data_IF_806024867425
#
_entry.id   IF_806024867425
#
_cell.length_a   1.000
_cell.length_b   1.000
_cell.length_c   1.000
_cell.angle_alpha   90.00
_cell.angle_beta   90.00
_cell.angle_gamma   90.00
#
_symmetry.space_group_name_H-M   'P 1'
#
loop_
_entity.id
_entity.type
_entity.pdbx_description
1 polymer ?
#
# COMPACT_ATOMS: atom_id res chain seq x y z
N UNK A 1 17.54 -3.26 14.39
CA UNK A 1 15.96 -3.88 14.81
C UNK A 1 16.29 -4.78 16.14
N UNK A 2 16.41 -4.55 17.17
CA UNK A 2 16.51 -5.46 18.69
C UNK A 2 15.35 -5.73 19.07
N UNK A 3 13.94 -5.20 18.20
CA UNK A 3 12.39 -5.26 18.60
C UNK A 3 11.72 -6.29 18.61
N UNK A 4 12.39 -6.95 17.08
CA UNK A 4 11.85 -7.86 16.58
C UNK A 4 10.83 -9.10 16.77
N UNK A 5 11.24 -9.62 18.08
CA UNK A 5 10.50 -10.77 18.64
C UNK A 5 9.01 -10.57 19.63
N UNK A 6 9.04 -9.03 20.09
CA UNK A 6 7.77 -8.98 20.53
C UNK A 6 6.54 -8.41 19.63
N UNK A 7 6.74 -8.03 18.22
CA UNK A 7 5.86 -8.08 16.73
C UNK A 7 4.91 -8.85 16.16
N UNK A 8 3.86 -9.05 16.73
CA UNK A 8 3.41 -9.91 16.11
C UNK A 8 3.04 -9.90 14.37
N UNK A 9 2.97 -11.18 13.87
CA UNK A 9 3.20 -12.02 12.66
C UNK A 9 2.75 -10.47 11.45
N UNK A 10 1.56 -9.87 12.03
CA UNK A 10 0.93 -9.71 10.65
C UNK A 10 1.27 -8.58 10.59
N UNK A 11 1.76 -7.75 11.90
CA UNK A 11 3.18 -6.75 12.00
C UNK A 11 4.14 -6.75 10.53
N UNK A 12 5.10 -7.91 11.41
CA UNK A 12 5.45 -7.82 10.89
C UNK A 12 6.45 -8.64 9.55
N UNK A 13 5.26 -9.13 9.06
CA UNK A 13 5.32 -9.32 7.11
C UNK A 13 4.67 -7.77 6.27
N UNK A 14 4.29 -6.74 6.95
CA UNK A 14 4.11 -5.35 6.45
C UNK A 14 5.41 -4.54 6.61
N UNK A 15 6.09 -5.21 7.48
CA UNK A 15 7.67 -3.81 7.41
C UNK A 15 8.57 -4.36 7.71
N UNK A 16 9.03 -5.71 8.15
CA UNK A 16 9.94 -6.61 7.93
C UNK A 16 10.96 -6.08 7.53
N UNK A 17 11.22 -5.59 5.74
CA UNK A 17 12.15 -5.12 5.12
C UNK A 17 12.35 -3.52 5.31
N UNK A 18 11.89 -3.05 6.17
CA UNK A 18 11.39 -1.53 5.90
C UNK A 18 11.72 -0.91 7.55
N UNK A 19 12.58 -0.11 7.60
CA UNK A 19 13.86 0.24 8.95
C UNK A 19 12.60 1.33 9.33
N UNK A 20 12.44 2.56 8.45
CA UNK A 20 11.88 3.31 9.09
C UNK A 20 10.55 4.16 8.48
N UNK A 21 9.73 5.58 9.55
CA UNK A 21 8.57 5.47 9.20
C UNK A 21 8.59 6.07 7.88
N UNK A 22 9.07 6.95 7.70
CA UNK A 22 9.11 7.85 6.40
C UNK A 22 8.93 7.03 5.04
N UNK A 23 9.97 5.28 5.22
CA UNK A 23 10.02 4.45 4.10
C UNK A 23 8.31 4.04 4.01
N UNK A 24 8.06 3.80 5.14
CA UNK A 24 6.67 2.79 5.76
C UNK A 24 5.18 4.01 4.86
N UNK A 25 5.75 5.10 4.95
CA UNK A 25 4.95 6.06 4.74
C UNK A 25 5.13 6.00 3.09
N UNK A 26 5.78 5.95 2.43
CA UNK A 26 6.01 6.39 1.54
C UNK A 26 5.37 4.89 0.06
N UNK A 27 5.77 3.70 0.92
CA UNK A 27 5.05 2.47 0.23
C UNK A 27 3.52 2.49 0.66
N UNK A 28 2.91 3.13 1.85
CA UNK A 28 1.45 3.11 1.22
C UNK A 28 1.09 4.29 0.34
N UNK A 29 1.66 5.54 0.19
CA UNK A 29 1.32 6.40 -0.97
C UNK A 29 1.78 5.43 -1.97
N UNK A 30 2.65 4.84 -2.56
CA UNK A 30 3.07 4.26 -3.88
C UNK A 30 1.34 3.00 -3.82
N UNK A 31 1.57 2.52 -2.83
CA UNK A 31 0.63 1.66 -3.36
C UNK A 31 -1.38 2.36 -3.67
N UNK A 32 -1.25 3.42 -2.67
CA UNK A 32 -2.23 4.27 -3.32
C UNK A 32 -2.05 4.86 -4.69
N UNK A 33 -1.61 5.52 -4.94
CA UNK A 33 -0.94 5.88 -6.36
C UNK A 33 -1.17 4.72 -7.34
N UNK A 34 -0.81 3.48 -7.28
CA UNK A 34 -0.64 2.10 -8.02
C UNK A 34 -1.97 1.78 -8.04
N UNK A 35 -2.78 2.13 -7.15
CA UNK A 35 -4.12 1.21 -7.13
C UNK A 35 -5.07 2.48 -7.99
N UNK A 36 -4.88 3.71 -7.70
CA UNK A 36 -5.37 4.65 -8.55
C UNK A 36 -5.39 4.59 -10.02
N UNK A 37 -4.41 4.01 -10.37
CA UNK A 37 -3.69 3.26 -11.54
C UNK A 37 -4.49 2.66 -12.00
N UNK A 38 -4.63 1.50 -11.19
CA UNK A 38 -5.19 0.18 -12.02
C UNK A 38 -6.60 0.24 -11.88
N UNK A 39 -7.38 1.19 -11.64
CA UNK A 39 -8.77 1.31 -11.75
C UNK A 39 -8.96 1.73 -13.16
N UNK A 40 -10.47 0.92 -13.96
CA UNK A 40 -10.24 0.54 -15.38
C UNK A 40 -11.51 1.97 -15.97
N UNK A 41 -10.37 3.51 -15.38
CA UNK A 41 -10.66 4.28 -16.35
C UNK A 41 -11.04 4.22 -17.43
N UNK A 42 -11.08 2.96 -18.54
CA UNK A 42 -11.34 2.93 -19.79
C UNK A 42 -12.78 2.93 -20.23
N UNK A 43 -13.38 2.23 -19.05
CA UNK A 43 -14.92 2.63 -18.82
C UNK A 43 -15.64 3.39 -19.04
N UNK A 44 -14.82 4.64 -18.42
CA UNK A 44 -15.56 5.60 -17.52
C UNK A 44 -15.20 6.76 -18.40
N UNK A 45 -14.00 6.87 -19.43
CA UNK A 45 -13.71 7.95 -20.74
C UNK A 45 -13.64 7.17 -22.19
N UNK A 46 -14.12 8.45 -23.07
CA UNK A 46 -14.61 7.91 -24.04
C UNK A 46 -13.09 8.51 -25.01
N UNK A 47 -12.20 9.10 -24.00
CA UNK A 47 -10.62 9.91 -24.42
C UNK A 47 -10.03 8.79 -24.98
N UNK A 48 -9.29 8.71 -26.31
CA UNK A 48 -8.48 7.69 -26.69
C UNK A 48 -7.04 7.74 -25.98
N UNK A 49 -6.48 8.80 -25.29
CA UNK A 49 -5.63 9.20 -24.60
C UNK A 49 -5.73 8.31 -23.27
N UNK A 50 -6.66 8.09 -23.21
CA UNK A 50 -7.02 7.31 -21.59
C UNK A 50 -7.03 6.09 -22.09
N UNK A 51 -7.57 5.52 -22.76
CA UNK A 51 -7.17 4.17 -23.31
C UNK A 51 -5.87 3.22 -23.74
N UNK A 52 -5.27 4.78 -24.18
CA UNK A 52 -3.55 4.38 -24.43
C UNK A 52 -2.82 4.39 -22.87
N UNK A 53 -3.01 5.09 -22.19
CA UNK A 53 -2.76 5.31 -20.64
C UNK A 53 -2.64 4.22 -19.76
N UNK A 54 -4.13 3.89 -19.89
CA UNK A 54 -4.64 2.80 -18.60
C UNK A 54 -4.80 1.63 -19.73
N UNK A 55 -4.22 0.32 -18.83
CA UNK A 55 -4.18 -0.47 -19.83
C UNK A 55 -5.20 -1.55 -19.66
N UNK A 56 -5.71 -1.12 -18.19
CA UNK A 56 -6.51 -2.17 -17.07
C UNK A 56 -8.48 -1.65 -17.33
N UNK A 57 -8.68 -2.72 -17.73
CA UNK A 57 -10.21 -3.03 -18.47
C UNK A 57 -11.48 -3.63 -16.96
N UNK A 58 -10.26 -4.22 -15.97
CA UNK A 58 -11.37 -4.23 -15.11
C UNK A 58 -10.77 -4.23 -13.48
N UNK A 59 -11.66 -4.44 -12.81
CA UNK A 59 -11.16 -4.31 -11.01
C UNK A 59 -10.30 -5.22 -10.48
N UNK A 60 -9.71 -6.36 -11.32
CA UNK A 60 -8.91 -7.33 -10.69
C UNK A 60 -8.04 -6.72 -10.06
N UNK A 61 -7.10 -5.96 -10.62
CA UNK A 61 -5.92 -5.14 -10.12
C UNK A 61 -6.34 -3.95 -8.67
N UNK A 62 -7.28 -3.28 -9.08
CA UNK A 62 -7.65 -2.53 -8.09
C UNK A 62 -8.37 -2.70 -6.87
N UNK A 63 -9.59 -3.37 -6.84
CA UNK A 63 -10.05 -4.21 -5.69
C UNK A 63 -9.03 -4.98 -4.49
N UNK A 64 -8.40 -5.78 -5.09
CA UNK A 64 -7.89 -6.59 -3.96
C UNK A 64 -6.38 -5.51 -3.57
N UNK A 65 -5.91 -4.22 -3.72
CA UNK A 65 -5.48 -3.62 -3.27
C UNK A 65 -5.63 -2.53 -2.03
N UNK A 66 -7.58 -2.48 -1.68
CA UNK A 66 -8.01 -1.67 -0.67
C UNK A 66 -7.75 -1.94 0.48
N UNK A 67 -8.28 -3.75 0.38
CA UNK A 67 -7.47 -4.40 1.73
C UNK A 67 -5.77 -4.46 2.15
N UNK A 68 -5.57 -4.63 0.86
CA UNK A 68 -3.32 -4.34 1.44
C UNK A 68 -3.27 -3.37 2.16
N UNK A 69 -4.04 -1.81 1.53
CA UNK A 69 -3.52 -0.61 1.87
C UNK A 69 -4.22 -0.62 3.39
N UNK A 70 -5.06 -0.90 3.72
CA UNK A 70 -5.72 -1.03 4.64
C UNK A 70 -4.94 -2.04 5.88
N UNK A 71 -4.59 -2.48 5.37
CA UNK A 71 -3.55 -3.89 6.31
C UNK A 71 -2.40 -3.03 6.89
N UNK A 72 -1.73 -2.32 5.42
CA UNK A 72 -0.38 -1.55 5.48
C UNK A 72 -0.66 -0.26 6.66
N UNK A 73 -1.60 0.32 6.26
CA UNK A 73 -2.02 1.45 7.47
C UNK A 73 -2.22 0.76 8.67
N UNK A 74 -2.89 -0.25 9.17
CA UNK A 74 -3.19 -0.76 10.41
C UNK A 74 -1.74 -1.03 10.80
N UNK A 75 -1.24 -1.83 10.38
CA UNK A 75 0.08 -1.81 10.35
C UNK A 75 1.54 -1.00 10.98
N UNK A 76 1.22 -0.37 10.40
CA UNK A 76 1.98 1.49 10.56
C UNK A 76 1.20 1.59 11.94
N UNK A 77 0.61 2.06 12.02
CA UNK A 77 -0.61 2.66 13.61
C UNK A 77 -0.10 1.75 14.35
N UNK A 78 0.20 0.40 14.15
CA UNK A 78 0.37 -0.53 15.48
C UNK A 78 1.47 -0.09 15.80
N UNK A 79 2.65 -0.14 14.29
CA UNK A 79 4.38 0.52 14.89
C UNK A 79 4.18 1.48 15.59
N UNK A 80 3.84 2.61 15.41
CA UNK A 80 3.51 3.89 15.72
C UNK A 80 3.24 4.09 17.30
N UNK A 81 2.47 3.15 17.73
CA UNK A 81 1.91 3.24 19.23
C UNK A 81 2.18 2.22 20.11
N UNK A 82 3.65 1.46 19.36
CA UNK A 82 4.15 0.73 20.49
C UNK A 82 5.76 1.32 20.12
N UNK A 83 6.13 2.03 19.93
CA UNK A 83 7.78 2.87 19.60
C UNK A 83 8.48 2.05 18.71
N UNK A 84 8.00 1.21 17.95
CA UNK A 84 8.76 0.01 17.07
C UNK A 84 9.95 0.94 15.88
N UNK A 85 9.93 2.67 15.48
CA UNK A 85 10.58 2.94 15.11
C UNK A 85 11.82 3.56 14.97
N UNK A 86 13.04 2.62 14.19
CA UNK A 86 14.10 3.29 14.23
C UNK A 86 14.68 4.39 14.21
N UNK A 87 14.86 5.64 15.05
CA UNK A 87 15.22 7.26 14.84
C UNK A 87 16.02 7.42 14.17
#
# INVERSE_FOLDING_TARGET
MKQMESTPLWVRLAWDAIPTRKMAMGMIVFCIIFTLYCVPWVNYSANPLVKKLFLIDDWWWSAPMIPLIIWYWVSLKWVDNNHGWES
#
